data_IF_428672717240
#
_entry.id   IF_428672717240
#
_cell.length_a   1.000
_cell.length_b   1.000
_cell.length_c   1.000
_cell.angle_alpha   90.00
_cell.angle_beta   90.00
_cell.angle_gamma   90.00
#
_symmetry.space_group_name_H-M   'P 1'
#
loop_
_entity.id
_entity.type
_entity.pdbx_description
1 polymer ?
#
# COMPACT_ATOMS: atom_id res chain seq x y z
N UNK A 1 74.63 -0.62 -12.65
CA UNK A 1 73.56 -0.79 -11.10
C UNK A 1 72.56 0.10 -11.01
N UNK A 2 71.53 0.25 -11.47
CA UNK A 2 70.64 1.07 -10.58
C UNK A 2 68.98 0.21 -11.57
N UNK A 3 68.49 -0.58 -10.61
CA UNK A 3 66.95 -0.67 -10.16
C UNK A 3 67.34 -0.81 -8.44
N UNK A 4 66.08 -0.27 -7.77
CA UNK A 4 64.74 -0.60 -8.01
C UNK A 4 63.74 0.67 -7.39
N UNK A 5 62.73 0.62 -8.23
CA UNK A 5 61.48 0.38 -6.64
C UNK A 5 60.15 0.39 -7.86
N UNK A 6 59.37 -0.81 -7.38
CA UNK A 6 57.57 -1.15 -7.39
C UNK A 6 57.19 -0.37 -6.29
N UNK A 7 55.73 -0.06 -6.78
CA UNK A 7 55.15 -0.31 -5.70
C UNK A 7 53.86 0.72 -6.28
N UNK A 8 52.53 -0.02 -6.84
CA UNK A 8 51.81 0.21 -7.30
C UNK A 8 50.95 1.36 -6.14
N UNK A 9 50.59 2.41 -6.53
CA UNK A 9 49.68 3.21 -6.21
C UNK A 9 48.76 3.85 -7.13
N UNK A 10 47.37 3.63 -6.63
CA UNK A 10 46.33 4.31 -7.74
C UNK A 10 46.22 5.78 -7.00
N UNK A 11 46.01 6.47 -8.35
CA UNK A 11 45.83 7.89 -7.85
C UNK A 11 45.18 8.10 -7.03
N UNK A 12 45.19 8.96 -6.42
CA UNK A 12 44.36 9.56 -4.68
C UNK A 12 43.58 10.03 -5.21
N UNK A 13 42.22 9.60 -4.98
CA UNK A 13 41.26 11.01 -5.39
C UNK A 13 40.95 11.73 -5.04
N UNK A 14 41.31 12.97 -5.88
CA UNK A 14 41.07 14.18 -5.16
C UNK A 14 39.75 14.65 -4.72
N UNK A 15 40.14 14.87 -3.31
CA UNK A 15 39.28 15.48 -2.29
C UNK A 15 38.74 16.74 -2.28
N UNK A 16 39.79 17.70 -3.05
CA UNK A 16 40.13 18.81 -2.96
C UNK A 16 39.06 19.39 -4.34
N UNK A 17 37.76 19.03 -4.22
CA UNK A 17 36.49 19.47 -4.85
C UNK A 17 35.30 19.75 -3.93
N UNK A 18 35.21 21.00 -3.39
CA UNK A 18 34.29 21.64 -2.37
C UNK A 18 33.11 21.01 -3.34
N UNK A 19 32.35 19.85 -2.67
CA UNK A 19 30.80 20.37 -3.06
C UNK A 19 30.26 21.30 -2.13
N UNK A 20 30.12 22.58 -2.91
CA UNK A 20 29.72 23.58 -2.71
C UNK A 20 28.36 23.34 -2.86
N UNK A 21 27.36 23.45 -1.84
CA UNK A 21 25.71 23.05 -2.32
C UNK A 21 25.04 24.94 -2.70
N UNK A 22 25.85 25.46 -3.12
CA UNK A 22 25.58 26.78 -3.56
C UNK A 22 25.48 26.92 -4.89
N UNK A 23 26.37 25.81 -5.49
CA UNK A 23 26.21 26.03 -7.03
C UNK A 23 25.74 24.77 -7.44
N UNK A 24 25.30 23.96 -6.74
CA UNK A 24 24.80 22.41 -7.37
C UNK A 24 22.90 22.89 -7.35
N UNK A 25 22.67 24.28 -7.33
CA UNK A 25 21.13 24.64 -6.79
C UNK A 25 20.03 24.32 -8.43
N UNK A 26 21.03 24.05 -9.30
CA UNK A 26 20.16 23.58 -10.64
C UNK A 26 20.25 22.28 -11.10
N UNK A 27 19.98 21.61 -10.51
CA UNK A 27 19.64 20.38 -11.14
C UNK A 27 19.12 20.28 -12.19
N UNK A 28 19.49 20.41 -13.27
CA UNK A 28 18.47 20.17 -14.60
C UNK A 28 18.25 18.68 -14.72
N UNK A 29 17.03 18.28 -14.01
CA UNK A 29 16.64 16.75 -13.76
C UNK A 29 16.25 16.83 -15.61
N UNK A 30 17.04 15.65 -15.70
CA UNK A 30 16.20 15.39 -17.42
C UNK A 30 15.00 14.89 -17.58
N UNK A 31 13.85 16.28 -18.58
CA UNK A 31 12.96 16.14 -18.02
C UNK A 31 11.85 14.58 -18.71
N UNK A 32 13.01 13.61 -19.12
CA UNK A 32 12.54 12.24 -18.91
C UNK A 32 12.25 11.60 -17.34
N UNK A 33 13.33 11.88 -16.37
CA UNK A 33 13.19 11.55 -15.32
C UNK A 33 11.91 12.24 -14.11
N UNK A 34 11.32 13.42 -14.35
CA UNK A 34 10.76 13.92 -14.64
C UNK A 34 9.19 13.30 -14.68
N UNK A 35 9.57 12.87 -15.91
CA UNK A 35 7.76 12.16 -16.81
C UNK A 35 7.72 10.96 -15.78
N UNK A 36 9.12 10.03 -15.43
CA UNK A 36 9.08 8.99 -14.50
C UNK A 36 8.47 8.67 -13.52
N UNK A 37 8.77 10.39 -12.83
CA UNK A 37 8.58 10.38 -11.56
C UNK A 37 7.11 10.85 -11.40
N UNK A 38 6.30 11.66 -12.00
CA UNK A 38 5.32 11.86 -12.52
C UNK A 38 4.12 10.70 -12.37
N UNK A 39 4.69 9.34 -13.41
CA UNK A 39 4.06 8.61 -13.90
C UNK A 39 3.94 7.44 -12.57
N UNK A 40 4.93 7.31 -11.98
CA UNK A 40 5.18 6.47 -10.65
C UNK A 40 4.44 6.76 -9.87
N UNK A 41 4.30 8.34 -9.68
CA UNK A 41 3.29 8.51 -8.60
C UNK A 41 1.86 8.58 -9.14
N UNK A 42 1.30 8.67 -10.48
CA UNK A 42 0.11 8.30 -10.78
C UNK A 42 -0.21 6.79 -10.66
N UNK A 43 0.77 5.83 -11.14
CA UNK A 43 0.45 4.47 -10.84
C UNK A 43 0.36 4.26 -9.30
N UNK A 44 0.89 4.97 -8.19
CA UNK A 44 0.91 4.23 -7.22
C UNK A 44 -0.48 5.11 -6.58
N UNK A 45 -1.02 5.93 -6.55
CA UNK A 45 -2.24 6.66 -6.50
C UNK A 45 -3.32 5.47 -7.15
N UNK A 46 -2.94 5.08 -8.44
CA UNK A 46 -4.22 3.88 -9.36
C UNK A 46 -4.21 2.57 -8.31
N UNK A 47 -2.93 2.43 -7.90
CA UNK A 47 -2.52 0.93 -7.04
C UNK A 47 -3.52 1.62 -5.63
N UNK A 48 -3.02 2.64 -5.21
CA UNK A 48 -3.54 2.46 -4.36
C UNK A 48 -5.58 2.43 -3.65
N UNK A 49 -5.26 2.97 -4.85
CA UNK A 49 -7.27 2.95 -5.20
C UNK A 49 -7.54 1.90 -5.50
N UNK A 50 -7.18 1.06 -6.17
CA UNK A 50 -7.92 -0.31 -6.47
C UNK A 50 -7.44 -1.25 -5.53
N UNK A 51 -6.72 -1.25 -4.30
CA UNK A 51 -6.67 -2.15 -3.43
C UNK A 51 -7.10 -1.62 -2.77
N UNK A 52 -7.85 -0.44 -2.17
CA UNK A 52 -9.05 0.32 -1.49
C UNK A 52 -10.23 -0.54 -1.75
N UNK A 53 -10.99 -0.21 -3.36
CA UNK A 53 -12.20 -0.93 -3.93
C UNK A 53 -12.19 -2.70 -4.04
N UNK A 54 -11.28 -3.22 -4.00
CA UNK A 54 -10.49 -4.56 -3.54
C UNK A 54 -11.23 -5.22 -1.64
N UNK A 55 -10.76 -4.33 -0.80
CA UNK A 55 -11.21 -4.26 0.14
C UNK A 55 -12.56 -3.78 0.77
N UNK A 56 -13.11 -2.76 0.13
CA UNK A 56 -14.17 -2.46 0.01
C UNK A 56 -15.36 -3.12 -0.77
N UNK A 57 -15.04 -4.21 -1.16
CA UNK A 57 -15.51 -5.07 -2.04
C UNK A 57 -15.82 -6.28 -1.07
N UNK A 58 -14.83 -6.90 -0.59
CA UNK A 58 -14.35 -8.11 0.16
C UNK A 58 -15.35 -7.66 1.57
N UNK A 59 -15.26 -6.58 1.95
CA UNK A 59 -15.98 -5.85 3.18
C UNK A 59 -17.34 -6.42 3.04
N UNK A 60 -18.06 -5.63 1.83
CA UNK A 60 -19.20 -5.50 1.85
C UNK A 60 -19.75 -7.08 1.44
N UNK A 61 -18.90 -7.71 1.09
CA UNK A 61 -19.81 -9.10 0.86
C UNK A 61 -19.53 -10.01 2.34
N UNK A 62 -18.48 -9.71 3.02
CA UNK A 62 -18.37 -10.10 4.86
C UNK A 62 -19.91 -9.87 5.19
N UNK A 63 -20.05 -8.57 5.08
CA UNK A 63 -21.58 -7.80 5.80
C UNK A 63 -22.64 -8.15 5.37
N UNK A 64 -22.60 -8.35 4.02
CA UNK A 64 -23.55 -9.23 3.36
C UNK A 64 -23.81 -10.37 3.89
N UNK A 65 -22.95 -11.39 3.66
CA UNK A 65 -23.05 -12.75 4.74
C UNK A 65 -23.45 -12.66 5.94
N UNK A 66 -22.85 -11.91 6.83
CA UNK A 66 -23.15 -11.72 8.58
C UNK A 66 -24.66 -11.37 8.32
N UNK A 67 -24.93 -10.20 7.20
CA UNK A 67 -26.37 -9.81 7.64
C UNK A 67 -27.76 -10.66 7.42
N UNK A 68 -27.12 -11.90 6.11
CA UNK A 68 -28.12 -12.91 6.33
C UNK A 68 -28.53 -13.88 7.80
N UNK A 69 -26.61 -14.31 8.04
CA UNK A 69 -27.07 -15.02 9.21
C UNK A 69 -27.62 -13.91 10.56
N UNK A 70 -27.65 -13.24 11.05
CA UNK A 70 -28.60 -12.22 12.14
C UNK A 70 -29.55 -12.35 11.28
N UNK A 71 -30.21 -11.57 10.26
CA UNK A 71 -31.60 -11.99 10.02
C UNK A 71 -32.15 -13.30 10.09
N UNK A 72 -31.25 -14.74 9.44
CA UNK A 72 -32.44 -16.14 10.15
C UNK A 72 -32.52 -16.51 11.31
N UNK A 73 -31.58 -15.63 12.07
CA UNK A 73 -31.49 -16.21 13.86
C UNK A 73 -32.83 -15.62 14.53
N UNK A 74 -32.63 -13.75 13.62
CA UNK A 74 -33.84 -13.45 14.33
C UNK A 74 -35.11 -13.66 14.10
N UNK A 75 -35.58 -14.43 12.80
CA UNK A 75 -36.79 -14.89 12.42
C UNK A 75 -36.88 -16.11 13.04
N UNK A 76 -36.00 -17.17 13.70
CA UNK A 76 -36.19 -18.59 13.97
C UNK A 76 -36.42 -18.07 15.59
N UNK A 77 -35.69 -16.83 16.18
CA UNK A 77 -36.59 -16.25 17.66
C UNK A 77 -37.79 -16.11 17.50
N UNK A 78 -38.49 -15.28 16.51
CA UNK A 78 -39.44 -14.96 17.03
C UNK A 78 -40.52 -16.04 16.27
N UNK A 79 -40.07 -16.84 15.86
CA UNK A 79 -40.55 -18.17 15.07
C UNK A 79 -40.57 -19.13 16.73
N UNK A 80 -39.79 -19.23 17.22
CA UNK A 80 -39.71 -19.61 18.54
C UNK A 80 -40.51 -19.36 19.64
N UNK A 81 -40.83 -18.08 20.22
CA UNK A 81 -41.48 -17.71 20.97
C UNK A 81 -42.64 -18.08 20.53
N UNK A 82 -43.11 -17.29 18.94
CA UNK A 82 -44.78 -17.31 18.74
C UNK A 82 -45.17 -19.12 18.41
N UNK A 83 -44.63 -20.21 18.56
CA UNK A 83 -44.74 -21.07 18.56
C UNK A 83 -45.34 -21.99 19.73
N UNK A 84 -44.39 -21.55 21.34
CA UNK A 84 -44.48 -21.25 22.44
C UNK A 84 -45.51 -20.34 22.58
N UNK A 85 -45.65 -19.76 22.65
CA UNK A 85 -47.14 -18.85 22.56
C UNK A 85 -48.24 -19.32 21.83
N UNK A 86 -48.23 -19.85 21.07
CA UNK A 86 -49.29 -20.42 20.15
C UNK A 86 -49.72 -21.73 21.02
N UNK A 87 -49.10 -22.42 21.69
CA UNK A 87 -49.07 -24.12 22.38
C UNK A 87 -49.90 -23.56 23.74
N UNK A 88 -49.37 -22.32 24.19
CA UNK A 88 -49.67 -22.04 25.43
C UNK A 88 -51.38 -21.33 25.29
N UNK A 89 -51.72 -20.44 24.25
CA UNK A 89 -53.32 -20.38 23.97
C UNK A 89 -54.39 -21.13 23.51
N UNK A 90 -53.50 -22.55 22.61
CA UNK A 90 -54.63 -23.59 22.13
C UNK A 90 -55.20 -24.95 24.15
N UNK A 91 -54.66 -24.36 24.85
CA UNK A 91 -55.39 -24.80 26.33
C UNK A 91 -56.28 -23.79 26.94
#
# INVERSE_FOLDING_TARGET
>A
MESPKGVGEFPAADVVGDSDPAVTKNFTVDPISSEVAQSKEIEKQAQAKNEREQQDKIDAAKKLKSAIIISGVAVAVIGAIFAIAKKLREK
#
